data_IF_948136136311
#
_entry.id   IF_948136136311
#
_cell.length_a   1.000
_cell.length_b   1.000
_cell.length_c   1.000
_cell.angle_alpha   90.00
_cell.angle_beta   90.00
_cell.angle_gamma   90.00
#
_symmetry.space_group_name_H-M   'P 1'
#
loop_
_entity.id
_entity.type
_entity.pdbx_description
1 polymer ?
#
# COMPACT_ATOMS: atom_id res chain seq x y z
N UNK A 1 -9.62 -3.31 -66.43
CA UNK A 1 -10.75 -2.64 -66.03
C UNK A 1 -10.30 -2.86 -64.39
N UNK A 2 -10.26 -2.67 -63.64
CA UNK A 2 -9.21 -2.26 -62.38
C UNK A 2 -9.78 -3.09 -61.07
N UNK A 3 -9.24 -4.07 -60.52
CA UNK A 3 -9.12 -4.74 -59.53
C UNK A 3 -8.75 -3.34 -58.68
N UNK A 4 -9.68 -2.90 -58.11
CA UNK A 4 -9.16 -1.81 -57.15
C UNK A 4 -8.84 -2.79 -55.17
N UNK A 5 -7.73 -2.65 -55.44
CA UNK A 5 -7.15 -3.08 -54.36
C UNK A 5 -7.38 -2.14 -53.05
N UNK A 6 -7.77 -3.08 -51.50
CA UNK A 6 -8.29 -2.93 -50.47
C UNK A 6 -6.67 -1.62 -50.12
N UNK A 7 -7.23 -0.57 -48.96
CA UNK A 7 -6.02 0.15 -48.32
C UNK A 7 -5.66 -0.55 -46.93
N UNK A 8 -5.13 -1.66 -47.00
CA UNK A 8 -4.22 -2.29 -45.86
C UNK A 8 -3.22 -1.26 -45.04
N UNK A 9 -3.94 -0.78 -44.36
CA UNK A 9 -3.15 -0.19 -43.31
C UNK A 9 -2.78 0.00 -42.13
N UNK A 10 -1.56 -0.94 -42.28
CA UNK A 10 -0.53 -1.13 -41.30
C UNK A 10 -0.83 -0.92 -39.64
N UNK A 11 -1.50 -1.81 -39.08
CA UNK A 11 -1.61 -1.92 -37.82
C UNK A 11 -0.22 -2.18 -37.01
N UNK A 12 0.63 -1.65 -36.48
CA UNK A 12 1.86 -2.08 -35.70
C UNK A 12 1.75 -2.97 -34.91
N UNK A 13 2.04 -4.40 -34.95
CA UNK A 13 1.91 -5.03 -34.01
C UNK A 13 3.21 -4.81 -33.01
N UNK A 14 2.17 -3.97 -31.87
CA UNK A 14 3.37 -3.68 -30.72
C UNK A 14 3.86 -4.90 -29.68
N UNK A 15 4.90 -5.54 -29.93
CA UNK A 15 5.47 -6.86 -29.25
C UNK A 15 4.70 -6.79 -27.93
N UNK A 16 3.78 -7.76 -27.23
CA UNK A 16 3.45 -7.34 -25.41
C UNK A 16 4.72 -7.97 -25.29
N UNK A 17 4.96 -7.50 -23.77
CA UNK A 17 5.58 -8.01 -22.85
C UNK A 17 5.18 -9.33 -22.60
N UNK A 18 3.95 -9.70 -22.26
CA UNK A 18 3.77 -11.32 -22.03
C UNK A 18 3.90 -12.22 -23.21
N UNK A 19 4.46 -12.10 -23.92
CA UNK A 19 4.86 -12.72 -25.42
C UNK A 19 6.23 -13.02 -25.63
N UNK A 20 7.23 -11.81 -24.96
CA UNK A 20 8.57 -12.34 -25.03
C UNK A 20 8.74 -13.56 -24.00
N UNK A 21 8.31 -13.58 -23.26
CA UNK A 21 8.66 -14.80 -21.73
C UNK A 21 7.39 -15.22 -21.15
N UNK A 22 6.37 -16.37 -21.54
CA UNK A 22 5.24 -16.80 -21.02
C UNK A 22 5.30 -17.07 -19.39
N UNK A 23 6.15 -18.13 -19.42
CA UNK A 23 6.44 -18.50 -17.84
C UNK A 23 6.55 -18.17 -16.75
N UNK A 24 7.47 -16.40 -16.85
CA UNK A 24 7.45 -15.97 -15.98
C UNK A 24 6.29 -14.77 -15.14
N UNK A 25 5.25 -15.09 -15.81
CA UNK A 25 4.07 -14.79 -15.55
C UNK A 25 3.31 -15.35 -14.80
N UNK A 26 3.70 -17.31 -14.83
CA UNK A 26 2.81 -18.11 -14.18
C UNK A 26 3.76 -18.30 -12.58
N UNK A 27 5.32 -17.95 -12.54
CA UNK A 27 5.87 -17.99 -11.69
C UNK A 27 6.32 -16.58 -10.65
N UNK A 28 5.78 -17.20 -9.81
CA UNK A 28 5.59 -16.42 -8.21
C UNK A 28 7.13 -15.58 -7.74
N UNK A 29 7.88 -16.10 -8.02
CA UNK A 29 9.20 -15.44 -7.90
C UNK A 29 9.63 -14.10 -9.02
N UNK A 30 9.24 -14.49 -10.12
CA UNK A 30 9.01 -13.38 -11.05
C UNK A 30 8.22 -12.13 -11.01
N UNK A 31 7.07 -12.61 -10.23
CA UNK A 31 6.13 -11.36 -9.98
C UNK A 31 6.24 -10.24 -9.78
N UNK A 32 7.33 -9.51 -9.15
CA UNK A 32 7.61 -8.06 -9.06
C UNK A 32 7.81 -7.47 -10.56
N UNK A 33 8.87 -8.57 -10.98
CA UNK A 33 9.30 -8.25 -12.62
C UNK A 33 7.97 -7.97 -13.56
N UNK A 34 7.25 -9.39 -13.76
CA UNK A 34 6.00 -8.87 -14.34
C UNK A 34 5.01 -8.04 -14.06
N UNK A 35 4.72 -7.67 -12.46
CA UNK A 35 4.38 -6.62 -12.50
C UNK A 35 4.71 -4.91 -13.50
N UNK A 36 5.95 -4.64 -13.22
CA UNK A 36 6.69 -4.10 -13.79
C UNK A 36 6.51 -3.86 -15.31
N UNK A 37 6.52 -4.82 -16.07
CA UNK A 37 6.63 -5.24 -17.46
C UNK A 37 4.70 -5.17 -17.44
N UNK A 38 3.74 -5.71 -17.25
CA UNK A 38 2.31 -5.32 -16.73
C UNK A 38 1.90 -3.39 -17.11
N UNK A 39 2.64 -2.79 -15.95
CA UNK A 39 2.79 -1.64 -16.21
C UNK A 39 2.82 -0.99 -17.07
N UNK A 40 3.86 -1.29 -17.66
CA UNK A 40 4.04 -0.68 -19.14
C UNK A 40 3.44 -1.12 -20.35
N UNK A 41 2.46 -2.19 -20.11
CA UNK A 41 1.90 -2.75 -21.49
C UNK A 41 0.75 -2.15 -21.85
N UNK A 42 0.69 -1.31 -23.29
CA UNK A 42 -0.02 -0.77 -23.84
C UNK A 42 -1.83 -1.41 -24.07
N UNK A 43 -1.64 -2.63 -23.29
CA UNK A 43 -2.74 -3.64 -23.90
C UNK A 43 -3.21 -3.75 -22.42
N UNK A 44 -2.67 -3.31 -21.18
CA UNK A 44 -3.04 -3.83 -20.26
C UNK A 44 -4.57 -3.89 -19.41
N UNK A 45 -5.12 -2.70 -19.96
CA UNK A 45 -7.01 -2.65 -19.85
C UNK A 45 -8.04 -3.84 -20.34
N UNK A 46 -7.24 -3.98 -21.92
CA UNK A 46 -8.07 -5.38 -22.58
C UNK A 46 -7.64 -6.47 -21.76
N UNK A 47 -6.65 -6.67 -21.26
CA UNK A 47 -5.70 -7.80 -20.52
C UNK A 47 -6.82 -7.67 -19.05
N UNK A 48 -7.09 -6.65 -18.82
CA UNK A 48 -8.29 -6.50 -17.43
C UNK A 48 -9.63 -7.20 -17.68
N UNK A 49 -9.74 -6.66 -18.81
CA UNK A 49 -11.24 -6.99 -19.39
C UNK A 49 -11.08 -8.90 -19.56
N UNK A 50 -10.35 -9.20 -20.73
CA UNK A 50 -10.39 -10.15 -20.86
C UNK A 50 -10.23 -11.33 -19.55
N UNK A 51 -9.01 -10.61 -18.18
CA UNK A 51 -9.51 -11.73 -16.97
C UNK A 51 -10.75 -11.70 -16.51
N UNK A 52 -10.98 -10.66 -16.23
CA UNK A 52 -12.68 -10.87 -15.91
C UNK A 52 -13.67 -11.39 -16.67
N UNK A 53 -13.22 -12.19 -18.08
CA UNK A 53 -14.22 -12.95 -18.86
C UNK A 53 -13.83 -14.25 -18.56
N UNK A 54 -12.62 -14.15 -18.69
CA UNK A 54 -12.04 -15.83 -18.60
C UNK A 54 -11.75 -16.69 -17.13
N UNK A 55 -11.85 -15.60 -16.30
CA UNK A 55 -11.45 -15.79 -14.90
C UNK A 55 -10.60 -16.54 -14.65
N UNK A 56 -9.22 -16.67 -15.23
CA UNK A 56 -7.96 -17.09 -14.85
C UNK A 56 -7.96 -17.76 -13.27
N UNK A 57 -7.45 -18.91 -13.20
CA UNK A 57 -7.25 -19.17 -11.52
C UNK A 57 -5.50 -19.10 -11.19
N UNK A 58 -5.00 -18.85 -12.00
CA UNK A 58 -3.44 -18.44 -11.82
C UNK A 58 -2.51 -16.88 -12.59
N UNK A 59 -1.48 -16.82 -11.86
CA UNK A 59 -0.74 -16.35 -13.00
C UNK A 59 -1.53 -14.43 -12.43
N UNK A 60 -0.37 -13.63 -12.98
CA UNK A 60 -0.02 -12.28 -13.26
C UNK A 60 -1.33 -11.93 -14.37
N UNK A 61 -1.92 -10.88 -14.55
CA UNK A 61 -2.82 -10.15 -15.34
C UNK A 61 -3.15 -8.79 -15.24
N UNK A 62 -3.25 -8.46 -16.13
CA UNK A 62 -2.95 -6.54 -16.20
C UNK A 62 -2.10 -5.82 -14.33
N UNK A 63 -2.05 -6.70 -13.98
CA UNK A 63 -0.76 -6.35 -12.85
C UNK A 63 -0.88 -7.03 -11.94
N UNK A 64 -2.28 -7.83 -11.56
CA UNK A 64 -2.97 -8.33 -10.57
C UNK A 64 -2.61 -10.06 -10.80
N UNK A 65 -1.87 -10.29 -9.34
CA UNK A 65 -1.14 -11.69 -9.31
C UNK A 65 -2.55 -12.46 -8.70
N UNK A 66 -3.07 -13.87 -9.29
CA UNK A 66 -3.91 -14.35 -9.00
C UNK A 66 -3.43 -16.35 -8.69
N UNK A 67 -4.06 -16.59 -7.44
CA UNK A 67 -3.22 -17.12 -6.19
C UNK A 67 -3.79 -18.38 -6.78
N UNK A 68 -4.87 -18.96 -7.33
CA UNK A 68 -5.84 -20.09 -7.32
C UNK A 68 -7.21 -19.55 -6.81
N UNK A 69 -7.29 -17.91 -6.61
CA UNK A 69 -8.72 -17.32 -6.39
C UNK A 69 -9.07 -16.02 -6.94
N UNK A 70 -10.03 -15.95 -7.53
CA UNK A 70 -10.19 -15.37 -8.88
C UNK A 70 -11.39 -14.27 -8.13
N UNK A 71 -12.10 -14.53 -7.34
CA UNK A 71 -13.23 -13.38 -6.59
C UNK A 71 -12.46 -12.35 -5.94
N UNK A 72 -11.82 -12.95 -5.14
CA UNK A 72 -10.77 -11.75 -4.40
C UNK A 72 -10.09 -10.92 -5.11
N UNK A 73 -9.76 -10.82 -6.54
CA UNK A 73 -9.09 -10.09 -7.36
C UNK A 73 -9.65 -9.12 -8.43
N UNK A 74 -11.37 -9.61 -8.44
CA UNK A 74 -11.81 -8.98 -10.04
C UNK A 74 -12.23 -7.66 -9.15
N UNK A 75 -12.72 -7.28 -8.67
CA UNK A 75 -12.73 -5.63 -8.55
C UNK A 75 -11.75 -4.84 -8.81
N UNK A 76 -10.37 -5.83 -8.74
CA UNK A 76 -8.63 -4.60 -9.40
C UNK A 76 -9.34 -4.48 -10.43
N UNK A 77 -9.21 -5.84 -10.93
CA UNK A 77 -9.45 -5.62 -12.62
C UNK A 77 -10.77 -5.22 -13.31
N UNK A 78 -11.58 -4.62 -12.38
CA UNK A 78 -12.89 -3.73 -12.76
C UNK A 78 -12.11 -2.63 -12.80
N UNK A 79 -11.67 -2.20 -11.78
CA UNK A 79 -10.91 -0.87 -11.72
C UNK A 79 -10.13 -0.54 -13.04
N UNK A 80 -8.80 -1.64 -13.14
CA UNK A 80 -8.03 -1.39 -14.33
C UNK A 80 -8.74 -1.49 -15.88
N UNK A 81 -9.78 -1.77 -15.99
CA UNK A 81 -10.49 -2.44 -17.61
C UNK A 81 -11.67 -0.74 -17.50
N UNK A 82 -11.78 -0.12 -15.96
CA UNK A 82 -12.78 0.83 -16.26
C UNK A 82 -11.78 2.14 -16.11
N UNK A 83 -10.74 1.86 -15.70
CA UNK A 83 -9.80 3.67 -16.47
C UNK A 83 -10.12 3.93 -17.73
N UNK A 84 -10.38 5.06 -17.87
CA UNK A 84 -10.26 5.88 -19.42
C UNK A 84 -9.31 6.79 -19.60
N UNK A 85 -8.52 6.39 -21.01
CA UNK A 85 -8.39 7.79 -20.85
C UNK A 85 -8.93 8.93 -21.19
N UNK A 86 -8.48 10.29 -20.66
CA UNK A 86 -9.14 11.52 -21.09
C UNK A 86 -9.50 11.19 -22.41
N UNK A 87 -11.23 11.65 -22.35
CA UNK A 87 -10.81 12.13 -23.82
C UNK A 87 -10.56 12.83 -24.06
N UNK A 88 -9.67 12.42 -25.57
CA UNK A 88 -8.76 12.85 -26.30
C UNK A 88 -9.47 14.02 -27.05
N UNK A 89 -9.38 15.72 -26.11
CA UNK A 89 -9.94 16.94 -26.99
C UNK A 89 -9.74 16.70 -28.74
N UNK A 90 -10.54 16.44 -29.61
CA UNK A 90 -10.68 16.95 -30.69
C UNK A 90 -10.28 18.15 -31.11
N UNK A 91 -9.31 18.81 -30.93
CA UNK A 91 -9.42 20.37 -30.83
C UNK A 91 -7.93 20.57 -31.66
N UNK A 92 -7.88 21.42 -32.88
CA UNK A 92 -7.56 21.61 -33.94
C UNK A 92 -5.82 21.69 -33.62
N UNK A 93 -5.17 21.07 -34.44
CA UNK A 93 -3.33 21.17 -34.74
C UNK A 93 -3.38 22.60 -34.90
N UNK A 94 -3.14 23.65 -33.50
CA UNK A 94 -2.23 24.77 -34.14
C UNK A 94 -0.78 24.17 -34.15
N UNK A 95 -0.69 24.61 -35.51
CA UNK A 95 0.94 24.72 -35.48
C UNK A 95 2.00 25.65 -34.45
N UNK A 96 2.46 24.53 -33.42
CA UNK A 96 3.66 25.14 -32.81
C UNK A 96 5.03 24.97 -33.45
N UNK A 97 5.59 25.76 -33.84
CA UNK A 97 7.18 25.79 -34.70
C UNK A 97 7.40 24.93 -34.14
N UNK A 98 8.50 24.17 -34.62
CA UNK A 98 9.58 23.43 -34.35
C UNK A 98 10.70 24.31 -33.26
N UNK A 99 10.96 24.19 -32.63
CA UNK A 99 12.23 24.57 -32.07
C UNK A 99 13.31 23.56 -32.43
N UNK A 100 14.51 23.76 -32.91
CA UNK A 100 15.83 22.91 -33.19
C UNK A 100 16.31 22.43 -32.16
N UNK A 101 16.43 20.47 -32.63
CA UNK A 101 16.57 19.94 -31.53
C UNK A 101 18.30 20.62 -31.02
N UNK A 102 17.95 20.80 -29.94
CA UNK A 102 19.50 20.88 -29.07
C UNK A 102 20.35 19.18 -28.58
N UNK A 103 20.72 18.95 -29.71
CA UNK A 103 21.52 17.53 -29.18
C UNK A 103 22.67 18.04 -28.36
N UNK A 104 22.26 16.98 -27.59
CA UNK A 104 23.68 16.92 -26.38
C UNK A 104 22.71 17.19 -25.05
N UNK A 105 22.02 16.73 -24.11
CA UNK A 105 22.04 16.98 -22.55
C UNK A 105 23.29 15.42 -22.27
N UNK A 106 23.91 15.55 -21.62
CA UNK A 106 24.59 14.44 -20.72
C UNK A 106 23.56 14.01 -19.90
N UNK A 107 23.28 12.93 -19.55
CA UNK A 107 22.48 12.10 -18.60
C UNK A 107 22.72 12.13 -17.06
N UNK A 108 21.99 13.24 -16.44
CA UNK A 108 21.72 13.45 -15.07
C UNK A 108 22.13 11.65 -14.29
N UNK A 109 23.42 12.23 -14.11
CA UNK A 109 23.91 11.29 -12.64
C UNK A 109 23.85 12.13 -11.72
N UNK A 110 22.69 11.26 -10.56
CA UNK A 110 22.67 11.63 -9.81
C UNK A 110 22.06 12.69 -9.02
N UNK A 111 21.28 13.24 -9.74
CA UNK A 111 19.83 14.33 -8.75
C UNK A 111 19.59 13.79 -7.71
N UNK A 112 19.94 13.62 -7.20
CA UNK A 112 19.68 12.87 -5.50
C UNK A 112 18.54 14.23 -5.28
N UNK A 113 17.17 14.04 -4.79
CA UNK A 113 16.98 15.39 -4.04
C UNK A 113 17.00 14.82 -2.76
N UNK A 114 17.89 16.00 -2.26
CA UNK A 114 18.20 16.20 -1.19
C UNK A 114 16.73 16.56 -0.30
N UNK A 115 15.86 16.78 -0.35
CA UNK A 115 14.57 16.59 0.53
C UNK A 115 13.98 15.78 0.31
N UNK A 116 14.22 15.09 1.96
CA UNK A 116 13.27 14.37 2.45
C UNK A 116 11.96 14.07 1.83
N UNK A 117 11.33 12.96 1.52
CA UNK A 117 10.35 13.00 0.82
C UNK A 117 9.48 13.09 1.86
N UNK A 118 7.88 13.58 1.89
CA UNK A 118 7.04 13.96 3.10
C UNK A 118 6.73 12.13 3.50
N UNK A 119 6.55 11.98 4.59
CA UNK A 119 6.16 10.85 5.47
C UNK A 119 5.36 9.99 4.30
N UNK A 120 3.67 10.77 4.04
CA UNK A 120 2.41 10.05 3.07
C UNK A 120 3.02 9.72 1.69
N UNK A 121 3.98 10.12 0.99
CA UNK A 121 4.89 9.82 -0.48
C UNK A 121 5.57 8.47 0.16
N UNK A 122 6.65 8.27 1.29
CA UNK A 122 6.94 7.45 1.77
C UNK A 122 6.14 6.29 1.96
N UNK A 123 4.56 6.16 2.70
CA UNK A 123 4.50 4.90 2.62
C UNK A 123 3.32 4.36 1.76
N UNK A 124 3.49 5.58 0.89
CA UNK A 124 2.55 4.88 -0.58
C UNK A 124 3.38 4.65 -1.37
N UNK A 125 4.45 5.22 -1.40
CA UNK A 125 5.36 4.25 -2.29
C UNK A 125 5.77 2.56 -1.68
N UNK A 126 5.93 2.75 -0.87
CA UNK A 126 5.79 0.94 0.66
C UNK A 126 4.67 0.45 0.31
N UNK A 127 3.58 1.05 0.55
CA UNK A 127 2.69 0.38 0.28
C UNK A 127 1.91 0.16 -1.44
N UNK A 128 2.39 0.37 -2.50
CA UNK A 128 2.62 0.28 -3.75
C UNK A 128 1.21 0.16 -4.12
N UNK A 129 0.35 1.19 -3.44
CA UNK A 129 -1.61 1.52 -3.37
C UNK A 129 -1.96 0.38 -2.60
N UNK A 130 -1.47 -0.29 -2.01
CA UNK A 130 -2.15 -2.05 -1.37
C UNK A 130 -2.34 -1.11 0.15
N UNK A 131 -3.34 -1.73 0.77
CA UNK A 131 -3.56 -1.74 2.00
C UNK A 131 -2.72 -2.59 2.73
N UNK A 132 -2.27 -2.00 3.60
CA UNK A 132 -1.14 -2.64 4.70
C UNK A 132 -1.81 -3.67 5.66
N UNK A 133 -2.95 -3.76 6.22
CA UNK A 133 -3.76 -4.46 6.69
C UNK A 133 -4.07 -5.79 6.17
N UNK A 134 -5.02 -5.45 5.35
CA UNK A 134 -5.68 -7.28 4.55
C UNK A 134 -5.90 -7.95 5.03
N UNK A 135 -6.44 -7.41 6.42
CA UNK A 135 -7.95 -7.98 7.53
C UNK A 135 -9.12 -9.06 6.68
N UNK A 136 -9.45 -9.26 6.91
CA UNK A 136 -11.08 -10.33 6.49
C UNK A 136 -11.73 -8.78 5.75
N UNK A 137 -12.26 -8.65 4.74
CA UNK A 137 -13.30 -7.93 4.15
C UNK A 137 -12.15 -6.81 3.83
N UNK A 138 -11.16 -6.88 3.76
CA UNK A 138 -10.03 -5.35 3.08
C UNK A 138 -10.52 -5.47 1.72
N UNK A 139 -10.75 -4.17 1.16
CA UNK A 139 -10.98 -3.79 -0.56
C UNK A 139 -9.27 -3.73 -0.79
N UNK A 140 -8.28 -4.45 -0.05
CA UNK A 140 -6.70 -4.69 -0.49
C UNK A 140 -6.28 -3.15 -1.27
N UNK A 141 -6.63 -2.41 -2.18
CA UNK A 141 -6.33 -1.50 -2.37
C UNK A 141 -6.08 -0.15 -0.60
N UNK A 142 -5.51 0.68 -0.75
CA UNK A 142 -5.17 1.70 0.35
C UNK A 142 -5.96 2.97 -0.21
N UNK A 143 -7.23 3.38 0.61
CA UNK A 143 -7.74 4.79 0.47
C UNK A 143 -7.38 6.12 1.43
N UNK A 144 -6.67 5.52 2.34
CA UNK A 144 -6.64 6.78 3.16
C UNK A 144 -4.65 5.94 3.96
N UNK A 145 -3.90 7.34 4.73
CA UNK A 145 -2.67 7.00 5.41
C UNK A 145 -3.62 7.02 6.87
N UNK A 146 -3.16 6.15 7.77
CA UNK A 146 -3.57 6.21 9.55
C UNK A 146 -2.42 6.67 9.93
N UNK A 147 -2.59 6.99 11.64
CA UNK A 147 -1.88 7.28 12.40
C UNK A 147 -1.49 5.89 13.43
N UNK A 148 -0.39 5.57 13.58
CA UNK A 148 -0.33 4.46 14.69
C UNK A 148 -0.51 4.87 16.18
N UNK A 149 -0.37 6.72 16.26
CA UNK A 149 -0.16 7.36 17.33
C UNK A 149 -1.87 7.76 17.89
N UNK A 150 -3.22 7.41 17.31
CA UNK A 150 -4.13 8.30 17.11
C UNK A 150 -4.55 9.83 16.95
N UNK A 151 -5.36 10.21 17.38
CA UNK A 151 -5.73 11.38 17.39
C UNK A 151 -4.25 12.43 17.83
N UNK A 152 -3.23 12.18 17.87
CA UNK A 152 -2.34 13.24 18.35
C UNK A 152 -1.50 14.39 17.71
N UNK A 153 -1.91 15.28 18.00
CA UNK A 153 -0.66 16.49 17.01
C UNK A 153 0.54 16.50 17.27
N UNK A 154 1.14 16.59 15.88
CA UNK A 154 2.76 16.26 15.79
C UNK A 154 2.90 15.73 14.38
N UNK A 155 4.00 16.19 14.15
CA UNK A 155 4.66 15.92 12.59
C UNK A 155 4.84 13.93 12.20
N UNK A 156 4.07 13.86 11.46
CA UNK A 156 4.13 12.44 11.22
C UNK A 156 5.38 12.00 10.30
N UNK A 157 5.99 10.65 11.01
CA UNK A 157 7.14 10.32 10.09
C UNK A 157 6.83 8.29 9.54
N UNK A 158 7.28 8.31 8.38
CA UNK A 158 7.31 6.90 7.61
C UNK A 158 6.38 5.59 8.68
N UNK A 159 7.34 5.43 9.95
CA UNK A 159 6.77 4.42 10.56
C UNK A 159 5.69 4.71 11.78
N UNK A 160 5.29 6.15 11.73
CA UNK A 160 4.15 6.15 12.51
C UNK A 160 2.60 5.79 11.72
N UNK A 161 3.11 5.72 10.34
CA UNK A 161 1.68 6.26 9.57
C UNK A 161 1.72 4.83 8.69
N UNK A 162 0.22 4.30 8.13
CA UNK A 162 0.25 2.82 7.38
C UNK A 162 -0.84 3.39 6.40
N UNK A 163 -0.55 2.45 5.21
CA UNK A 163 -1.93 2.46 4.48
C UNK A 163 -2.88 1.78 3.85
N UNK A 164 -3.90 2.21 4.48
CA UNK A 164 -5.56 1.21 4.96
C UNK A 164 -6.42 1.66 4.01
N UNK A 165 -7.59 0.59 3.62
CA UNK A 165 -8.95 1.05 3.20
C UNK A 165 -9.68 1.16 4.22
N UNK A 166 -10.78 2.39 3.74
CA UNK A 166 -11.68 2.41 4.61
C UNK A 166 -12.31 1.00 5.80
N UNK A 167 -12.59 0.03 5.49
CA UNK A 167 -12.81 -0.89 6.06
C UNK A 167 -12.14 -1.45 6.91
N UNK A 168 -11.14 -1.49 6.98
CA UNK A 168 -9.75 -2.13 7.77
C UNK A 168 -9.67 -0.97 8.79
N UNK A 169 -9.93 0.52 7.72
CA UNK A 169 -9.60 1.54 8.93
C UNK A 169 -10.82 1.42 10.12
N UNK A 170 -12.08 1.28 9.84
CA UNK A 170 -13.01 1.13 10.87
C UNK A 170 -12.61 0.09 11.36
N UNK A 171 -12.32 -1.38 10.99
CA UNK A 171 -11.99 -2.59 11.84
C UNK A 171 -10.69 -2.66 12.87
N UNK A 172 -10.07 -1.58 12.61
CA UNK A 172 -8.88 -1.04 13.77
C UNK A 172 -9.66 -0.25 14.44
N UNK A 173 -10.16 1.03 13.96
CA UNK A 173 -10.89 1.97 14.73
C UNK A 173 -11.74 1.01 16.49
N UNK A 174 -12.58 -0.12 15.20
CA UNK A 174 -12.97 -1.16 16.70
C UNK A 174 -12.68 -2.32 17.48
N UNK A 175 -11.23 -2.00 16.87
CA UNK A 175 -10.57 -3.06 17.88
C UNK A 175 -9.84 -3.12 19.74
N UNK A 176 -10.37 -3.82 20.11
CA UNK A 176 -9.66 -3.58 21.52
C UNK A 176 -8.03 -2.64 21.83
N UNK A 177 -7.82 -1.87 22.17
CA UNK A 177 -6.69 -1.12 22.14
C UNK A 177 -5.16 -1.82 22.67
N UNK A 178 -5.35 -3.18 23.46
CA UNK A 178 -4.53 -3.58 23.63
C UNK A 178 -4.05 -5.02 22.55
N UNK A 179 -5.28 -4.76 21.56
CA UNK A 179 -5.30 -5.87 20.95
C UNK A 179 -4.49 -4.99 19.20
N UNK A 180 -5.28 -4.23 19.01
CA UNK A 180 -4.43 -3.13 18.07
C UNK A 180 -2.87 -2.79 18.40
N UNK A 181 -2.95 -2.57 19.94
CA UNK A 181 -1.12 -2.92 20.14
C UNK A 181 -0.61 -4.19 19.43
N UNK A 182 -0.70 -5.13 20.36
CA UNK A 182 -0.11 -6.44 20.19
C UNK A 182 -0.40 -6.90 18.31
N UNK A 183 -1.35 -5.97 17.34
CA UNK A 183 -0.93 -6.07 16.45
C UNK A 183 0.19 -5.41 15.75
N UNK A 184 0.49 -4.21 16.45
CA UNK A 184 1.38 -3.02 15.87
C UNK A 184 0.83 -1.55 15.21
N UNK A 185 -0.52 -2.02 15.13
CA UNK A 185 -1.36 -1.25 14.35
C UNK A 185 -1.55 0.27 15.35
N UNK A 186 -1.48 0.04 16.78
CA UNK A 186 -1.12 1.78 17.49
C UNK A 186 -0.05 1.77 18.13
N UNK A 187 0.48 2.17 18.54
CA UNK A 187 1.49 2.82 19.75
C UNK A 187 1.74 3.45 20.30
N UNK A 188 2.24 3.60 21.70
CA UNK A 188 2.44 4.37 22.74
C UNK A 188 3.14 5.82 22.66
N UNK A 189 4.16 5.74 21.49
CA UNK A 189 5.14 6.96 21.87
C UNK A 189 5.88 6.77 20.13
N UNK A 190 5.86 8.16 19.80
CA UNK A 190 6.56 8.18 18.07
C UNK A 190 7.99 7.69 18.12
N UNK A 191 8.65 7.88 19.04
CA UNK A 191 10.37 7.54 19.13
C UNK A 191 10.18 5.83 19.45
N UNK A 192 8.75 5.02 19.68
CA UNK A 192 8.67 3.79 19.68
C UNK A 192 7.96 3.25 18.08
N UNK A 193 7.68 4.05 17.34
CA UNK A 193 7.01 3.13 16.38
C UNK A 193 8.26 2.91 14.96
N UNK A 194 9.41 3.18 14.84
CA UNK A 194 9.96 2.48 14.63
C UNK A 194 10.77 1.11 14.78
N UNK A 195 10.60 0.63 15.71
CA UNK A 195 11.04 -0.68 16.36
C UNK A 195 9.82 -1.86 16.51
N UNK A 196 8.35 -0.78 16.62
CA UNK A 196 7.49 -1.45 17.14
C UNK A 196 6.70 -2.41 16.21
N UNK A 197 6.76 -3.81 16.69
CA UNK A 197 6.55 -5.02 15.32
C UNK A 197 4.92 -4.03 14.95
N UNK A 198 4.84 -4.21 13.43
CA UNK A 198 3.50 -4.42 12.56
C UNK A 198 2.97 -5.47 12.08
N UNK A 199 1.91 -5.93 12.28
CA UNK A 199 1.38 -6.96 11.35
C UNK A 199 1.12 -6.83 10.04
N UNK A 200 1.92 -7.02 9.05
CA UNK A 200 1.52 -6.60 7.58
C UNK A 200 0.85 -7.52 6.97
N UNK A 201 -0.36 -7.11 6.38
CA UNK A 201 -1.26 -8.09 5.66
C UNK A 201 -1.34 -9.22 6.10
N UNK A 202 -1.65 -9.47 7.46
CA UNK A 202 -2.17 -10.46 8.33
C UNK A 202 -0.96 -12.02 7.63
N UNK A 203 0.07 -11.46 7.76
CA UNK A 203 1.24 -12.48 7.37
C UNK A 203 2.19 -12.48 7.41
N UNK A 204 2.88 -11.20 7.69
CA UNK A 204 4.19 -11.21 8.21
C UNK A 204 4.48 -9.98 9.20
N UNK A 205 5.36 -10.28 10.12
CA UNK A 205 5.86 -9.00 11.33
C UNK A 205 6.79 -8.56 10.93
N UNK A 206 6.97 -7.13 10.50
CA UNK A 206 7.84 -6.02 9.93
C UNK A 206 7.97 -4.79 11.23
N UNK A 207 9.18 -4.62 10.93
CA UNK A 207 9.36 -2.95 11.49
C UNK A 207 9.47 -1.71 10.70
N UNK A 208 8.73 -0.82 10.63
CA UNK A 208 8.51 0.62 10.01
C UNK A 208 9.24 1.61 10.14
N UNK A 209 9.97 2.03 9.34
CA UNK A 209 11.35 2.48 9.25
C UNK A 209 10.94 3.81 8.80
N UNK A 210 11.56 5.21 9.68
CA UNK A 210 10.87 6.41 9.38
C UNK A 210 12.01 6.93 7.52
N UNK A 211 12.69 5.81 7.04
CA UNK A 211 12.57 6.34 5.68
C UNK A 211 11.47 5.89 4.87
N UNK A 212 10.89 4.78 5.52
CA UNK A 212 9.63 3.87 4.88
C UNK A 212 9.95 2.81 3.98
N UNK A 213 11.14 2.68 4.68
CA UNK A 213 11.57 0.88 4.45
C UNK A 213 10.76 0.04 5.52
N UNK A 214 10.82 -1.73 5.09
CA UNK A 214 10.31 -2.40 6.06
C UNK A 214 11.46 -3.46 6.40
N UNK A 215 11.63 -3.52 7.67
CA UNK A 215 12.43 -4.50 8.20
C UNK A 215 11.99 -5.82 8.76
N UNK A 216 12.37 -7.13 8.67
CA UNK A 216 11.74 -7.97 9.57
C UNK A 216 11.55 -8.22 11.16
N UNK A 217 10.36 -8.72 11.45
CA UNK A 217 10.45 -8.44 13.02
C UNK A 217 9.54 -9.75 13.47
N UNK A 218 10.26 -10.14 14.61
CA UNK A 218 9.36 -11.27 15.39
C UNK A 218 7.98 -10.38 16.26
N UNK A 219 6.67 -11.48 15.90
CA UNK A 219 5.77 -11.13 16.79
C UNK A 219 5.93 -10.29 18.32
N UNK A 220 5.10 -9.58 18.62
CA UNK A 220 5.65 -9.47 20.37
C UNK A 220 5.50 -10.49 21.29
N UNK A 221 6.25 -10.91 21.88
CA UNK A 221 5.97 -11.76 22.70
C UNK A 221 4.63 -11.70 23.75
N UNK A 222 4.11 -12.72 23.68
CA UNK A 222 2.86 -13.31 24.21
C UNK A 222 2.73 -12.08 26.03
N UNK A 223 2.32 -11.37 25.99
CA UNK A 223 2.98 -10.90 27.15
C UNK A 223 2.26 -11.40 28.35
N UNK A 224 3.14 -11.83 29.77
CA UNK A 224 2.80 -12.95 30.06
C UNK A 224 1.51 -11.88 31.24
N UNK A 225 0.41 -12.68 30.91
CA UNK A 225 -0.67 -12.60 32.03
C UNK A 225 -0.59 -11.77 33.48
N UNK A 226 0.06 -11.00 33.85
CA UNK A 226 0.99 -10.56 34.70
C UNK A 226 0.69 -9.13 35.45
N UNK A 227 -0.28 -8.92 36.48
CA UNK A 227 -0.56 -8.38 37.29
C UNK A 227 -0.36 -6.39 36.75
N UNK A 228 -1.57 -6.24 35.95
CA UNK A 228 -2.46 -4.85 36.13
C UNK A 228 -2.97 -5.34 38.26
N UNK A 229 -2.45 -5.46 39.04
CA UNK A 229 -3.39 -5.26 40.48
C UNK A 229 -3.86 -3.38 40.16
N UNK A 230 -4.89 -3.05 40.70
CA UNK A 230 -5.20 -1.84 41.02
C UNK A 230 -4.35 -1.58 41.81
N UNK A 231 -3.73 -0.74 42.16
CA UNK A 231 -3.15 -0.32 43.06
C UNK A 231 -4.02 0.16 44.44
N UNK A 232 -4.36 -0.89 45.09
CA UNK A 232 -5.52 -0.52 46.03
C UNK A 232 -4.88 -0.17 47.45
N UNK A 233 -4.32 1.08 47.00
CA UNK A 233 -4.11 1.70 48.67
C UNK A 233 -4.66 1.21 49.44
N UNK A 234 -3.70 0.49 50.92
CA UNK A 234 -4.43 0.19 51.82
C UNK A 234 -4.53 1.60 52.71
N UNK A 235 -6.32 1.64 52.65
CA UNK A 235 -6.61 3.08 53.69
C UNK A 235 -5.87 2.66 55.01
N UNK A 236 -5.00 4.02 55.37
CA UNK A 236 -4.75 3.83 56.62
C UNK A 236 -5.08 4.52 57.88
N UNK A 237 -5.28 3.81 58.69
CA UNK A 237 -5.90 4.25 60.14
C UNK A 237 -6.49 5.23 60.43
N UNK A 238 -7.57 4.97 60.93
CA UNK A 238 -7.72 6.83 61.45
C UNK A 238 -6.72 7.19 62.69
N UNK A 239 -6.23 8.22 62.72
CA UNK A 239 -5.45 9.09 63.37
C UNK A 239 -6.60 9.79 64.75
N UNK A 240 -6.81 8.90 65.64
CA UNK A 240 -7.04 9.31 66.63
C UNK A 240 -6.03 10.21 67.98
N UNK A 241 -5.74 11.14 67.63
CA UNK A 241 -5.17 11.74 68.53
C UNK A 241 -5.95 12.57 69.42
N UNK A 242 -6.60 11.89 70.13
CA UNK A 242 -7.65 12.51 71.67
C UNK A 242 -6.57 13.55 72.12
N UNK A 243 -6.93 14.66 72.04
CA UNK A 243 -6.17 16.40 72.77
C UNK A 243 -6.70 15.74 74.19
N UNK A 244 -5.62 16.37 74.88
CA UNK A 244 -5.82 16.20 76.35
C UNK A 244 -6.68 17.39 77.32
N UNK A 245 -7.01 16.94 78.02
CA UNK A 245 -7.39 17.74 79.55
C UNK A 245 -7.68 18.94 79.59
N UNK A 246 -8.81 18.65 80.82
CA UNK A 246 -9.22 19.63 81.96
C UNK A 246 -10.38 19.39 82.39
N UNK A 247 -10.24 19.44 83.71
CA UNK A 247 -11.61 19.51 84.88
C UNK A 247 -11.87 18.40 85.73
#
# INVERSE_FOLDING_TARGET
MNHSAEPDAVAATVSLPCHADPDQWFDPAARTQSLAACLRCPRRRWCARRALTCRPSWGMWAGVWIDGRFAPVAHRLNSIAADAPPPRATGAVAASTPLPCATGVPSPAGARCSTPAPAAALVWARASGHCEIMAPDCRLSADSLESRLGEQPGESTASTLFAVCVRCANLIASLDPRLARRLGYRVCSRDRAPDAPFLWRQQHWVTLSTDGACGDASPPAPGRAGRDRPNLVPNGPPDQRLRRCTG
#
